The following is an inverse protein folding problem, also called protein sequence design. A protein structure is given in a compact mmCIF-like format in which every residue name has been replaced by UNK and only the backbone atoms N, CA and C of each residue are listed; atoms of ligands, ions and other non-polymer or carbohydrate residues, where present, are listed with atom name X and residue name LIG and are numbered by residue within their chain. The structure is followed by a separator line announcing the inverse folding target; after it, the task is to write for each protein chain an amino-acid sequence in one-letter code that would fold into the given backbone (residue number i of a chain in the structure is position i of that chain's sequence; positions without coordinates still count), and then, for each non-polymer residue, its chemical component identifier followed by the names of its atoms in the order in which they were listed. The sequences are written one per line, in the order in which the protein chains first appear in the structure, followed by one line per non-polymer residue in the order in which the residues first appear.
data_IF_421761063736
#
_entry.id   IF_421761063736
#
_cell.length_a   1.000
_cell.length_b   1.000
_cell.length_c   1.000
_cell.angle_alpha   90.00
_cell.angle_beta   90.00
_cell.angle_gamma   90.00
#
_symmetry.space_group_name_H-M   'P 1'
#
loop_
_entity.id
_entity.type
_entity.pdbx_description
1 polymer ?
#
# COMPACT_ATOMS: atom_id res chain seq x y z
N UNK A 1 -16.21 34.39 -37.43
CA UNK A 1 -15.99 34.67 -36.41
C UNK A 1 -16.86 33.80 -35.58
N UNK A 2 -18.70 34.29 -36.15
CA UNK A 2 -19.33 33.39 -34.93
C UNK A 2 -19.26 31.88 -34.44
N UNK A 3 -18.60 31.14 -35.58
CA UNK A 3 -18.94 29.76 -35.15
C UNK A 3 -17.39 29.55 -34.51
N UNK A 4 -16.38 29.63 -35.02
CA UNK A 4 -15.25 29.60 -33.90
C UNK A 4 -15.06 30.31 -32.29
N UNK A 5 -16.08 31.32 -31.64
CA UNK A 5 -16.57 31.86 -30.86
C UNK A 5 -17.06 30.67 -29.90
N UNK A 6 -17.95 30.22 -31.23
CA UNK A 6 -18.89 29.08 -30.12
C UNK A 6 -18.08 28.03 -29.89
N UNK A 7 -16.96 27.32 -30.83
CA UNK A 7 -15.93 26.45 -30.27
C UNK A 7 -15.35 26.28 -29.20
N UNK A 8 -14.85 28.11 -28.99
CA UNK A 8 -14.26 28.19 -27.56
C UNK A 8 -14.98 28.01 -27.00
N UNK A 9 -16.29 28.55 -27.01
CA UNK A 9 -16.91 28.55 -25.16
C UNK A 9 -17.27 27.09 -25.17
N UNK A 10 -17.51 26.14 -26.18
CA UNK A 10 -17.80 24.38 -25.73
C UNK A 10 -16.34 24.18 -25.09
N UNK A 11 -14.98 24.18 -25.47
CA UNK A 11 -13.94 23.89 -24.97
C UNK A 11 -14.09 24.12 -23.77
N UNK A 12 -13.92 25.44 -23.53
CA UNK A 12 -14.01 26.38 -22.29
C UNK A 12 -15.41 25.21 -20.75
N UNK A 13 -15.96 24.90 -21.68
CA UNK A 13 -17.47 24.02 -21.09
C UNK A 13 -16.77 22.45 -20.75
N UNK A 14 -16.02 22.37 -21.90
CA UNK A 14 -15.46 20.46 -21.40
C UNK A 14 -14.62 20.54 -20.91
N UNK A 15 -13.81 21.83 -20.60
CA UNK A 15 -12.57 21.51 -19.59
C UNK A 15 -13.00 22.04 -17.97
N UNK A 16 -13.63 22.56 -18.11
CA UNK A 16 -14.87 23.18 -16.70
C UNK A 16 -14.96 21.44 -16.02
N UNK A 17 -16.23 21.02 -17.15
CA UNK A 17 -16.73 19.63 -16.61
C UNK A 17 -15.62 18.51 -15.93
N UNK A 18 -14.09 18.71 -17.09
CA UNK A 18 -13.70 17.74 -16.94
C UNK A 18 -12.74 18.15 -15.27
N UNK A 19 -12.22 19.40 -15.01
CA UNK A 19 -12.34 19.82 -13.80
C UNK A 19 -13.10 19.38 -12.57
N UNK A 20 -14.10 19.56 -12.60
CA UNK A 20 -15.36 19.34 -11.83
C UNK A 20 -15.45 18.13 -11.39
N UNK A 21 -15.23 16.77 -12.49
CA UNK A 21 -15.16 15.31 -11.84
C UNK A 21 -14.10 15.37 -11.23
N UNK A 22 -12.71 15.91 -11.72
CA UNK A 22 -11.32 15.61 -11.37
C UNK A 22 -11.56 16.03 -9.56
N UNK A 23 -11.85 17.36 -9.04
CA UNK A 23 -12.49 17.57 -7.88
C UNK A 23 -13.32 16.83 -6.91
N UNK A 24 -14.16 16.14 -7.76
CA UNK A 24 -15.03 14.94 -7.33
C UNK A 24 -14.68 13.44 -6.56
N UNK A 25 -13.73 13.47 -7.38
CA UNK A 25 -12.85 12.12 -7.22
C UNK A 25 -11.85 12.16 -6.21
N UNK A 26 -11.44 13.72 -6.13
CA UNK A 26 -10.23 13.73 -5.00
C UNK A 26 -10.87 14.23 -3.70
N UNK A 27 -12.32 14.68 -3.99
CA UNK A 27 -13.35 14.19 -2.17
C UNK A 27 -13.76 13.30 -1.94
N UNK A 28 -13.74 11.85 -2.53
CA UNK A 28 -13.99 10.52 -2.22
C UNK A 28 -12.81 10.14 -1.08
N UNK A 29 -13.55 10.11 0.31
CA UNK A 29 -12.78 8.98 1.35
C UNK A 29 -12.63 7.67 0.86
N UNK A 30 -11.36 7.39 0.69
CA UNK A 30 -11.05 5.62 1.07
C UNK A 30 -11.41 4.98 2.18
N UNK A 31 -12.48 4.26 2.22
CA UNK A 31 -13.28 3.40 2.90
C UNK A 31 -12.51 1.76 2.63
N UNK A 32 -11.65 1.53 3.97
CA UNK A 32 -11.23 0.02 3.28
C UNK A 32 -12.18 -0.93 3.43
N UNK A 33 -12.44 -1.99 3.03
CA UNK A 33 -13.17 -3.49 3.77
C UNK A 33 -12.61 -3.79 5.08
N UNK A 34 -14.19 -4.41 5.69
CA UNK A 34 -13.41 -4.93 6.78
C UNK A 34 -12.77 -5.85 6.79
N UNK A 35 -11.90 -6.42 7.35
CA UNK A 35 -10.67 -7.26 7.27
C UNK A 35 -9.94 -7.66 8.82
N UNK A 36 -9.46 -8.71 8.28
CA UNK A 36 -8.56 -9.50 9.56
C UNK A 36 -7.63 -10.24 8.69
N UNK A 37 -6.22 -10.01 9.58
CA UNK A 37 -4.94 -10.63 9.26
C UNK A 37 -4.01 -9.89 8.41
N UNK A 38 -4.26 -8.53 8.84
CA UNK A 38 -3.93 -7.58 7.64
C UNK A 38 -2.44 -7.34 8.81
N UNK A 39 -1.21 -6.92 7.63
CA UNK A 39 -0.28 -6.25 8.87
C UNK A 39 -0.38 -4.69 8.90
N UNK A 40 0.02 -4.29 9.90
CA UNK A 40 -0.36 -2.49 10.14
C UNK A 40 1.29 -1.98 10.52
N UNK A 41 2.04 -1.12 9.41
CA UNK A 41 3.39 -0.52 10.08
C UNK A 41 3.31 0.64 10.24
N UNK A 42 3.90 1.11 11.21
CA UNK A 42 3.99 2.81 11.77
C UNK A 42 5.53 3.04 11.07
N UNK A 43 5.77 4.11 9.84
CA UNK A 43 6.87 4.47 9.23
C UNK A 43 6.77 5.93 9.45
N UNK A 44 7.76 6.67 10.08
CA UNK A 44 7.30 7.99 10.40
C UNK A 44 6.55 8.56 11.23
N UNK A 45 5.46 9.04 10.61
CA UNK A 45 4.03 9.47 10.97
C UNK A 45 2.51 8.99 10.28
N UNK A 46 2.96 8.07 9.61
CA UNK A 46 1.68 7.17 8.79
C UNK A 46 2.04 5.92 9.26
N UNK A 47 0.80 5.33 9.30
CA UNK A 47 0.63 3.85 9.67
C UNK A 47 0.40 3.35 8.45
N UNK A 48 1.08 2.14 7.60
CA UNK A 48 0.60 1.67 6.32
C UNK A 48 0.27 0.14 6.35
N UNK A 49 -0.74 -0.09 6.08
CA UNK A 49 -1.88 -1.40 5.91
C UNK A 49 -1.59 -2.26 5.03
N UNK A 50 -1.45 -3.55 5.23
CA UNK A 50 -1.33 -4.77 3.57
C UNK A 50 -1.60 -5.48 3.94
N UNK A 51 -2.51 -5.87 2.86
CA UNK A 51 -3.08 -7.34 2.58
C UNK A 51 -3.84 -7.61 3.72
N UNK A 52 -4.42 -9.15 3.85
CA UNK A 52 -5.11 -9.61 4.79
C UNK A 52 -6.24 -10.56 4.16
N UNK A 53 -7.28 -10.60 5.15
CA UNK A 53 -8.49 -11.25 4.89
C UNK A 53 -10.06 -10.64 4.66
N UNK A 54 -10.58 -10.50 4.09
CA UNK A 54 -11.69 -9.33 3.74
C UNK A 54 -12.72 -10.56 3.08
N UNK A 55 -14.07 -10.07 3.65
CA UNK A 55 -15.56 -10.55 3.54
C UNK A 55 -15.54 -11.47 1.40
N UNK A 56 -14.93 -10.77 0.79
CA UNK A 56 -14.77 -10.83 -0.66
C UNK A 56 -13.50 -12.19 -1.19
N UNK A 57 -12.30 -12.37 -0.09
CA UNK A 57 -10.99 -13.07 -0.54
C UNK A 57 -10.67 -13.22 0.45
N UNK A 58 -9.40 -14.23 0.70
CA UNK A 58 -8.40 -15.07 1.49
C UNK A 58 -7.67 -13.88 1.86
N UNK A 59 -7.14 -13.36 0.64
CA UNK A 59 -5.70 -12.93 0.72
C UNK A 59 -5.99 -11.82 -0.66
N UNK A 60 -5.65 -10.63 -0.16
CA UNK A 60 -5.55 -9.67 -0.80
C UNK A 60 -4.09 -8.79 -0.66
N UNK A 61 -3.71 -7.80 -2.00
CA UNK A 61 -2.59 -6.98 -1.87
C UNK A 61 -3.49 -5.69 -1.67
N UNK A 62 -4.52 -5.75 -1.55
CA UNK A 62 -4.77 -3.90 -0.43
C UNK A 62 -3.70 -3.51 0.36
N UNK A 63 -3.56 -2.15 -0.40
CA UNK A 63 -2.64 -1.45 -0.02
C UNK A 63 -3.20 0.27 0.02
N UNK A 64 -3.30 0.56 1.64
CA UNK A 64 -3.88 1.72 2.26
C UNK A 64 -2.73 2.35 3.51
N UNK A 65 -3.05 3.72 3.60
CA UNK A 65 -1.87 4.08 4.66
C UNK A 65 -3.21 4.92 5.63
N UNK A 66 -3.00 5.46 7.14
CA UNK A 66 -3.20 6.44 8.09
C UNK A 66 -2.06 7.05 8.01
N UNK A 67 -2.42 8.83 8.01
CA UNK A 67 -1.32 9.72 8.39
C UNK A 67 -1.72 10.45 9.64
N UNK A 68 -1.51 9.82 10.56
CA UNK A 68 -1.76 9.69 12.48
C UNK A 68 -1.03 11.39 13.03
N UNK A 69 -0.29 12.13 11.77
CA UNK A 69 0.85 13.11 11.83
C UNK A 69 -0.88 14.73 11.86
N UNK A 70 -2.09 14.08 11.61
CA UNK A 70 -3.26 14.81 11.40
C UNK A 70 -4.23 14.84 12.36
N UNK A 71 -5.04 15.32 13.12
CA UNK A 71 -5.81 15.01 14.09
C UNK A 71 -7.23 14.75 13.32
N UNK A 72 -7.90 13.78 13.42
CA UNK A 72 -9.19 13.33 12.73
C UNK A 72 -10.46 12.75 13.63
N UNK A 73 -11.63 13.59 13.33
CA UNK A 73 -13.00 13.35 14.36
C UNK A 73 -13.46 11.56 13.87
N UNK A 74 -13.66 10.63 15.07
CA UNK A 74 -14.28 9.98 14.34
C UNK A 74 -15.86 9.95 13.52
N UNK A 75 -16.58 11.18 14.16
CA UNK A 75 -17.76 11.50 13.00
C UNK A 75 -17.42 11.89 11.72
N UNK A 76 -16.60 12.24 11.31
CA UNK A 76 -15.75 12.60 9.94
C UNK A 76 -15.34 10.89 8.68
N UNK A 77 -15.11 9.90 9.81
CA UNK A 77 -14.48 8.97 9.27
C UNK A 77 -12.95 9.15 9.23
N UNK A 78 -12.39 7.81 9.14
CA UNK A 78 -10.84 8.01 9.07
C UNK A 78 -10.37 8.37 8.25
N UNK A 79 -9.54 9.27 7.32
CA UNK A 79 -8.85 9.92 6.62
C UNK A 79 -7.99 8.75 6.02
N UNK A 80 -8.31 7.70 5.42
CA UNK A 80 -7.51 6.94 4.64
C UNK A 80 -7.57 7.16 3.36
N UNK A 81 -5.67 6.88 3.31
CA UNK A 81 -5.18 7.13 1.67
C UNK A 81 -5.31 5.58 0.73
N UNK A 82 -5.96 5.75 -0.50
CA UNK A 82 -5.62 4.59 -0.82
C UNK A 82 -4.40 4.54 -2.10
N UNK A 83 -3.54 3.34 -1.81
CA UNK A 83 -2.21 3.14 -2.00
C UNK A 83 -2.20 1.53 -3.15
N UNK A 84 -3.72 1.25 -3.42
CA UNK A 84 -3.28 -0.09 -4.09
C UNK A 84 -2.58 0.01 -5.87
N UNK A 85 -2.35 1.51 -6.12
CA UNK A 85 -1.68 1.46 -7.12
C UNK A 85 -0.75 0.97 -7.46
N UNK A 86 0.11 1.04 -5.99
CA UNK A 86 1.32 0.80 -5.89
C UNK A 86 1.64 -1.17 -5.62
N UNK A 87 0.26 -1.10 -4.93
CA UNK A 87 0.41 -3.15 -5.25
C UNK A 87 0.24 -3.82 -5.92
N UNK A 88 -0.62 -3.40 -6.48
CA UNK A 88 -1.33 -4.51 -7.52
C UNK A 88 -0.51 -5.15 -8.37
N UNK A 89 1.11 -4.42 -8.83
CA UNK A 89 1.95 -5.06 -9.78
C UNK A 89 3.06 -5.68 -9.01
N UNK A 90 3.50 -5.51 -8.04
CA UNK A 90 4.48 -5.80 -6.68
C UNK A 90 3.81 -6.97 -5.46
N UNK A 91 3.14 -6.44 -5.13
CA UNK A 91 2.71 -7.47 -3.92
C UNK A 91 1.67 -8.58 -4.05
N UNK A 92 1.97 -9.64 -3.76
CA UNK A 92 1.03 -10.82 -4.11
C UNK A 92 0.33 -11.20 -2.54
N UNK A 93 -1.12 -11.14 -3.14
CA UNK A 93 -1.98 -11.70 -2.31
C UNK A 93 -1.31 -11.92 -1.33
N UNK A 94 -1.72 -11.90 0.18
CA UNK A 94 -1.00 -12.35 1.20
C UNK A 94 -2.20 -12.03 2.37
N UNK A 95 -2.35 -13.05 3.81
CA UNK A 95 -2.94 -12.22 4.88
C UNK A 95 -1.64 -13.05 5.96
N UNK A 96 -1.59 -12.91 7.33
CA UNK A 96 -0.60 -13.37 8.05
C UNK A 96 0.34 -13.26 8.22
N UNK A 97 1.15 -12.25 7.15
CA UNK A 97 2.43 -11.76 7.21
C UNK A 97 3.10 -10.69 8.45
N UNK A 98 3.95 -10.74 8.04
CA UNK A 98 4.81 -9.83 9.09
C UNK A 98 5.55 -9.10 8.75
N UNK A 99 5.81 -8.34 8.97
CA UNK A 99 6.18 -5.90 8.65
C UNK A 99 7.51 -6.49 9.74
N UNK A 100 8.37 -5.65 9.21
CA UNK A 100 9.43 -4.69 10.12
C UNK A 100 10.20 -3.46 9.23
N UNK A 101 10.43 -2.25 10.50
CA UNK A 101 11.18 -1.31 9.30
C UNK A 101 12.64 -1.35 9.65
N UNK A 102 12.78 -0.60 8.62
CA UNK A 102 14.36 -1.01 8.86
C UNK A 102 14.61 0.18 7.21
N UNK A 103 16.61 -0.23 7.16
CA UNK A 103 16.82 0.42 6.04
C UNK A 103 17.94 2.15 6.93
N UNK A 104 18.89 2.42 5.79
CA UNK A 104 19.49 3.79 6.43
C UNK A 104 18.89 4.33 6.92
N UNK A 105 17.56 5.07 6.29
CA UNK A 105 17.08 6.36 6.61
C UNK A 105 15.56 5.59 7.89
N UNK A 106 15.63 4.36 7.88
CA UNK A 106 14.21 4.02 8.90
C UNK A 106 12.81 4.23 7.91
N UNK A 107 13.37 4.48 6.46
CA UNK A 107 11.60 4.86 5.24
C UNK A 107 11.50 3.76 4.99
N UNK A 108 11.75 2.33 5.15
CA UNK A 108 11.94 1.03 4.51
C UNK A 108 11.46 0.15 5.38
N UNK A 109 9.80 -0.12 5.20
CA UNK A 109 9.57 -1.26 5.80
C UNK A 109 9.06 -2.95 4.86
N UNK A 110 9.43 -3.85 5.44
CA UNK A 110 10.32 -5.34 4.76
C UNK A 110 8.90 -6.14 5.20
N UNK A 111 8.22 -6.51 4.04
CA UNK A 111 7.27 -7.70 3.77
C UNK A 111 7.84 -9.13 4.05
N UNK A 112 7.44 -10.13 5.09
CA UNK A 112 7.70 -11.27 5.47
C UNK A 112 6.92 -12.58 5.93
N UNK A 113 7.19 -13.92 5.44
CA UNK A 113 6.57 -14.71 5.60
C UNK A 113 5.06 -14.42 4.87
N UNK A 114 3.97 -14.73 6.09
CA UNK A 114 2.83 -15.00 5.90
C UNK A 114 2.11 -15.89 5.13
N UNK A 115 0.91 -16.04 4.51
CA UNK A 115 0.08 -17.04 3.68
C UNK A 115 -0.42 -16.54 2.54
N UNK A 116 0.05 -17.08 1.14
CA UNK A 116 -0.29 -16.79 -0.06
C UNK A 116 -1.19 -17.66 -0.86
N UNK A 117 -1.44 -18.68 -0.21
CA UNK A 117 -2.66 -19.67 -0.72
C UNK A 117 -1.34 -20.44 -1.74
N UNK A 118 -1.83 -20.61 -3.12
CA UNK A 118 -1.23 -21.26 -4.12
C UNK A 118 -0.01 -20.76 -4.38
N UNK A 119 -0.07 -19.59 -4.28
CA UNK A 119 1.69 -18.76 -4.24
C UNK A 119 3.11 -19.17 -3.26
N UNK A 120 2.52 -20.27 -2.21
CA UNK A 120 3.38 -20.05 -1.15
C UNK A 120 5.35 -20.02 -1.24
N UNK A 121 5.39 -20.18 -2.35
CA UNK A 121 6.97 -20.37 -2.85
C UNK A 121 7.35 -18.47 -2.77
N UNK A 122 6.06 -17.72 -2.55
CA UNK A 122 6.81 -16.63 -2.12
C UNK A 122 7.21 -15.86 -1.15
N UNK A 123 6.13 -16.62 0.34
CA UNK A 123 6.22 -16.62 1.50
C UNK A 123 7.72 -16.47 2.18
N UNK A 124 8.68 -17.68 1.50
CA UNK A 124 10.16 -17.53 2.51
C UNK A 124 10.84 -16.29 1.46
N UNK A 125 10.65 -15.85 0.30
CA UNK A 125 11.70 -15.37 -0.48
C UNK A 125 11.32 -13.70 -0.75
N UNK A 126 10.17 -13.55 -0.53
CA UNK A 126 10.34 -11.97 -0.95
C UNK A 126 10.21 -11.16 -0.02
N UNK A 127 11.33 -10.39 0.63
CA UNK A 127 11.54 -9.08 0.99
C UNK A 127 11.17 -7.88 0.41
N UNK A 128 9.58 -7.62 0.37
CA UNK A 128 9.52 -6.10 -0.30
C UNK A 128 10.15 -5.12 0.79
N UNK A 129 10.75 -3.87 -0.11
CA UNK A 129 10.86 -2.39 0.56
C UNK A 129 10.16 -1.60 -0.05
N UNK A 130 9.42 -0.71 1.08
CA UNK A 130 8.95 0.23 0.48
C UNK A 130 9.69 1.43 0.84
N UNK A 131 10.02 2.16 0.12
CA UNK A 131 10.71 3.45 0.70
C UNK A 131 9.95 4.95 0.65
N UNK A 132 10.11 5.52 1.83
CA UNK A 132 8.39 6.57 2.08
C UNK A 132 9.73 7.81 1.94
N UNK A 133 10.95 8.28 1.72
CA UNK A 133 11.38 9.43 1.95
C UNK A 133 11.62 10.18 0.92
N UNK A 134 10.94 11.79 1.44
CA UNK A 134 10.50 13.10 0.75
C UNK A 134 10.41 13.24 -0.66
N UNK A 135 10.56 12.59 -1.51
CA UNK A 135 9.76 12.60 -3.21
C UNK A 135 8.63 12.31 -3.54
N UNK A 136 7.92 12.08 -2.85
CA UNK A 136 6.45 12.12 -3.38
C UNK A 136 5.71 10.52 -3.77
N UNK A 137 6.26 9.62 -3.85
CA UNK A 137 5.97 8.11 -3.80
C UNK A 137 6.50 7.22 -2.94
N UNK A 138 5.55 6.05 -2.40
CA UNK A 138 6.41 4.60 -2.10
C UNK A 138 6.72 3.75 -2.97
N UNK A 139 7.73 3.67 -2.96
CA UNK A 139 8.44 2.70 -4.12
C UNK A 139 8.36 1.10 -3.79
N UNK A 140 7.47 0.56 -4.02
CA UNK A 140 7.56 -1.07 -3.90
C UNK A 140 8.79 -1.54 -4.76
N UNK A 141 9.28 -2.53 -4.22
CA UNK A 141 10.45 -3.59 -4.83
C UNK A 141 10.50 -5.37 -4.28
N UNK A 142 10.54 -5.99 -5.14
CA UNK A 142 10.87 -7.19 -5.15
C UNK A 142 11.97 -7.55 -4.42
N UNK A 143 12.60 -7.91 -3.62
CA UNK A 143 13.79 -8.35 -3.25
C UNK A 143 14.11 -10.25 -3.10
N UNK A 144 14.36 -10.75 -4.43
CA UNK A 144 14.81 -11.69 -5.06
C UNK A 144 15.99 -12.12 -4.16
N UNK A 145 16.91 -11.56 -3.98
CA UNK A 145 18.79 -12.20 -3.54
C UNK A 145 18.74 -12.04 -1.73
N UNK A 146 18.56 -13.44 -1.86
CA UNK A 146 18.49 -13.68 -0.30
C UNK A 146 19.80 -13.86 0.75
N UNK A 147 20.75 -13.72 -0.14
CA UNK A 147 22.11 -13.11 0.70
C UNK A 147 22.73 -12.50 1.04
N UNK A 148 21.63 -11.12 0.90
CA UNK A 148 21.36 -9.63 1.67
C UNK A 148 21.04 -9.30 2.61
N UNK A 149 20.45 -10.16 3.41
CA UNK A 149 19.71 -10.55 4.84
C UNK A 149 20.40 -11.31 5.71
N UNK A 150 21.32 -12.05 5.88
CA UNK A 150 21.62 -12.48 6.73
C UNK A 150 21.43 -11.77 8.04
N UNK A 151 22.07 -10.77 8.37
CA UNK A 151 21.60 -10.07 9.42
C UNK A 151 20.35 -9.45 9.86
N UNK A 152 19.31 -9.96 9.01
CA UNK A 152 18.06 -9.50 9.42
C UNK A 152 17.61 -10.95 10.17
N UNK A 153 17.88 -12.41 9.77
CA UNK A 153 17.81 -13.47 10.12
C UNK A 153 18.20 -13.77 11.75
N UNK A 154 19.40 -13.05 11.61
CA UNK A 154 19.83 -13.46 13.35
C UNK A 154 19.13 -12.90 14.19
N UNK A 155 18.51 -11.90 13.90
CA UNK A 155 17.83 -11.20 14.49
C UNK A 155 16.31 -11.18 15.44
N UNK A 156 15.71 -11.74 14.11
CA UNK A 156 14.26 -12.66 14.04
C UNK A 156 14.02 -14.09 14.11
N UNK A 157 15.48 -14.60 14.77
CA UNK A 157 14.78 -16.06 15.50
C UNK A 157 14.05 -17.01 14.33
N UNK A 158 14.76 -17.16 13.12
CA UNK A 158 13.93 -18.15 12.35
C UNK A 158 14.65 -19.02 12.17
N UNK A 159 14.29 -20.93 13.33
CA UNK A 159 14.77 -21.64 13.11
C UNK A 159 14.16 -22.39 11.75
N UNK A 160 14.66 -23.28 10.32
CA UNK A 160 13.87 -23.84 9.97
C UNK A 160 13.22 -24.97 10.04
N UNK A 161 11.49 -24.98 9.77
CA UNK A 161 10.18 -25.98 10.55
C UNK A 161 11.57 -26.67 10.13
N UNK A 162 10.94 -28.13 10.63
CA UNK A 162 11.58 -29.26 10.89
C UNK A 162 10.47 -29.92 9.36
N UNK A 163 11.24 -30.71 8.06
CA UNK A 163 10.18 -31.15 7.20
C UNK A 163 9.98 -32.43 7.99
N UNK A 164 9.14 -33.00 8.83
CA UNK A 164 8.10 -34.00 8.85
C UNK A 164 7.68 -34.78 7.70
#
# INVERSE_FOLDING_TARGET
MKLFNKLIRILEIIFYLISFQINVINCQQYVPMKRAFHTATLVEKKIYFLGGFTELSIYTNDFFTLDVSKSFNQSEGCPFEDLNHLSASVVPEHNRATTSVGGLSNDTFFLFGGDMGSQSKYASEILQSFNTSKLGMPKVSVITDYNRFLPVRLWFGFSPRPTG
#
